data_IF_733551165054
#
_entry.id   IF_733551165054
#
_cell.length_a   1.000
_cell.length_b   1.000
_cell.length_c   1.000
_cell.angle_alpha   90.00
_cell.angle_beta   90.00
_cell.angle_gamma   90.00
#
_symmetry.space_group_name_H-M   'P 1'
#
loop_
_entity.id
_entity.type
_entity.pdbx_description
1 polymer ?
#
# COMPACT_ATOMS: atom_id res chain seq x y z
N UNK A 1 -8.98 -10.14 -25.71
CA UNK A 1 -9.09 -8.82 -26.02
C UNK A 1 -7.95 -8.15 -24.84
N UNK A 2 -6.87 -8.21 -24.76
CA UNK A 2 -5.89 -7.80 -23.92
C UNK A 2 -5.85 -6.34 -24.08
N UNK A 3 -6.22 -5.11 -23.34
CA UNK A 3 -5.95 -3.82 -23.32
C UNK A 3 -4.60 -3.84 -23.12
N UNK A 4 -3.69 -3.47 -24.09
CA UNK A 4 -2.49 -3.03 -24.39
C UNK A 4 -2.33 -1.61 -23.27
N UNK A 5 -2.01 -1.58 -22.18
CA UNK A 5 -1.20 -0.23 -21.45
C UNK A 5 -0.70 0.56 -22.56
N UNK A 6 -0.62 2.00 -23.04
CA UNK A 6 -0.04 3.03 -23.87
C UNK A 6 0.88 3.09 -23.05
N UNK A 7 2.32 3.46 -24.10
CA UNK A 7 3.43 3.71 -23.21
C UNK A 7 3.47 4.74 -22.79
N UNK A 8 2.64 5.85 -23.83
CA UNK A 8 2.29 7.40 -22.72
C UNK A 8 2.20 7.34 -21.78
N UNK A 9 0.97 6.18 -21.14
CA UNK A 9 0.43 6.48 -19.98
C UNK A 9 1.24 6.18 -18.98
N UNK A 10 2.31 4.98 -19.78
CA UNK A 10 3.24 4.34 -17.97
C UNK A 10 4.44 5.56 -18.01
N UNK A 11 4.55 6.27 -19.08
CA UNK A 11 5.45 7.45 -19.08
C UNK A 11 5.09 8.40 -18.04
N UNK A 12 4.09 8.97 -18.32
CA UNK A 12 3.03 10.05 -17.27
C UNK A 12 3.29 9.91 -16.47
N UNK A 13 2.92 8.36 -15.75
CA UNK A 13 2.92 7.72 -14.06
C UNK A 13 3.96 7.76 -13.75
N UNK A 14 5.44 7.71 -14.65
CA UNK A 14 6.65 7.52 -13.83
C UNK A 14 7.08 9.22 -13.82
N UNK A 15 6.73 10.21 -14.62
CA UNK A 15 6.98 11.31 -14.68
C UNK A 15 6.40 12.01 -13.36
N UNK A 16 5.24 11.38 -13.69
CA UNK A 16 4.23 12.19 -11.96
C UNK A 16 4.97 11.67 -10.65
N UNK A 17 5.14 10.63 -10.64
CA UNK A 17 5.31 10.11 -9.87
C UNK A 17 7.44 10.35 -9.30
N UNK A 18 7.79 10.77 -10.50
CA UNK A 18 9.29 11.32 -10.22
C UNK A 18 9.18 12.41 -9.91
N UNK A 19 8.33 13.41 -10.07
CA UNK A 19 7.68 15.06 -10.18
C UNK A 19 7.54 14.84 -8.56
N UNK A 20 6.51 14.26 -8.43
CA UNK A 20 6.31 14.06 -6.65
C UNK A 20 7.37 13.75 -5.96
N UNK A 21 8.35 13.28 -5.79
CA UNK A 21 9.72 12.79 -5.31
C UNK A 21 10.45 14.09 -5.22
N UNK A 22 10.51 14.82 -6.50
CA UNK A 22 11.84 15.70 -6.20
C UNK A 22 10.69 17.06 -5.34
N UNK A 23 9.50 17.34 -5.71
CA UNK A 23 9.27 18.50 -5.41
C UNK A 23 8.34 17.83 -3.84
N UNK A 24 9.01 17.00 -3.02
CA UNK A 24 9.04 17.17 -1.22
C UNK A 24 10.70 17.27 -1.32
N UNK A 25 10.59 18.59 -0.65
CA UNK A 25 11.60 19.37 -0.67
C UNK A 25 13.07 18.79 0.46
N UNK A 26 13.35 17.67 0.29
CA UNK A 26 14.99 17.56 1.11
C UNK A 26 15.81 16.45 0.36
N UNK A 27 16.60 16.29 -0.26
CA UNK A 27 17.56 14.73 -0.44
C UNK A 27 17.18 13.81 1.24
N UNK A 28 17.65 12.84 1.00
CA UNK A 28 16.99 12.43 2.51
C UNK A 28 18.47 12.49 2.63
N UNK A 29 18.61 12.90 4.34
CA UNK A 29 19.98 13.77 5.37
C UNK A 29 20.98 12.79 5.42
N UNK A 30 20.52 10.84 4.90
CA UNK A 30 21.79 10.23 5.13
C UNK A 30 21.47 9.29 4.04
N UNK A 31 23.07 8.48 3.85
CA UNK A 31 22.72 7.45 3.13
C UNK A 31 22.01 5.86 2.91
N UNK A 32 21.89 5.90 4.24
CA UNK A 32 21.04 4.76 4.61
C UNK A 32 19.53 5.14 4.44
N UNK A 33 18.55 5.98 4.48
CA UNK A 33 17.36 6.74 3.80
C UNK A 33 17.68 6.20 2.19
N UNK A 34 18.81 7.07 1.36
CA UNK A 34 18.73 6.95 0.40
C UNK A 34 18.69 5.68 -0.08
N UNK A 35 19.68 4.65 0.47
CA UNK A 35 19.54 3.14 -0.08
C UNK A 35 18.32 2.38 0.16
N UNK A 36 17.77 2.90 1.33
CA UNK A 36 16.20 2.32 1.77
C UNK A 36 15.40 2.41 0.80
N UNK A 37 15.22 4.01 -0.08
CA UNK A 37 14.62 4.47 -0.78
C UNK A 37 14.98 3.82 -2.12
N UNK A 38 16.16 3.54 -2.70
CA UNK A 38 16.40 2.94 -3.77
C UNK A 38 15.86 1.54 -3.79
N UNK A 39 16.46 0.70 -2.52
CA UNK A 39 15.70 -0.45 -2.83
C UNK A 39 14.17 -0.48 -2.63
N UNK A 40 13.33 0.32 -2.35
CA UNK A 40 12.14 0.35 -2.40
C UNK A 40 11.85 0.39 -3.69
N UNK A 41 12.46 1.24 -4.44
CA UNK A 41 12.10 1.35 -5.67
C UNK A 41 12.05 0.52 -6.72
N UNK A 42 13.97 -0.44 -6.40
CA UNK A 42 13.93 -1.48 -7.04
C UNK A 42 12.84 -2.59 -7.45
N UNK A 43 12.38 -3.06 -5.34
CA UNK A 43 11.72 -4.09 -5.59
C UNK A 43 10.35 -3.92 -5.66
N UNK A 44 9.43 -3.07 -6.10
CA UNK A 44 8.27 -2.47 -6.75
C UNK A 44 7.86 -3.44 -7.67
N UNK A 45 6.44 -3.71 -7.67
CA UNK A 45 6.11 -4.47 -8.58
C UNK A 45 5.93 -4.53 -10.10
N UNK A 46 5.81 -2.89 -9.77
CA UNK A 46 5.81 -2.55 -11.29
C UNK A 46 7.29 -2.20 -12.03
N UNK A 47 7.95 -1.81 -11.59
CA UNK A 47 9.76 -1.59 -12.02
C UNK A 47 9.74 -3.02 -12.65
N UNK A 48 9.86 -4.32 -11.77
CA UNK A 48 10.03 -5.80 -12.24
C UNK A 48 8.79 -5.75 -13.34
N UNK A 49 7.96 -5.49 -13.65
CA UNK A 49 7.04 -5.47 -14.71
C UNK A 49 7.50 -4.98 -16.30
N UNK A 50 7.52 -3.48 -15.70
CA UNK A 50 8.33 -2.58 -16.49
C UNK A 50 9.64 -2.85 -17.38
N UNK A 51 10.39 -3.23 -16.59
CA UNK A 51 11.98 -4.40 -17.20
C UNK A 51 11.66 -5.58 -17.73
N UNK A 52 10.61 -6.48 -17.07
CA UNK A 52 10.44 -7.97 -17.68
C UNK A 52 9.66 -7.69 -19.22
N UNK A 53 8.82 -6.37 -19.61
CA UNK A 53 8.33 -5.99 -20.86
C UNK A 53 9.55 -5.22 -21.62
N UNK A 54 10.64 -4.55 -21.01
CA UNK A 54 11.19 -3.52 -21.86
C UNK A 54 12.30 -4.52 -22.46
N UNK A 55 12.89 -5.52 -21.54
CA UNK A 55 13.63 -6.86 -22.67
C UNK A 55 12.73 -7.06 -23.35
N UNK A 56 11.42 -7.43 -23.47
CA UNK A 56 10.97 -8.46 -24.47
C UNK A 56 10.58 -7.68 -25.71
N UNK A 57 9.96 -6.31 -25.11
CA UNK A 57 10.08 -5.54 -26.63
C UNK A 57 11.68 -4.56 -27.49
N UNK A 58 12.67 -5.31 -27.19
CA UNK A 58 14.00 -5.11 -27.90
C UNK A 58 13.68 -5.72 -29.21
N UNK A 59 12.70 -6.30 -29.80
CA UNK A 59 12.90 -7.09 -31.13
C UNK A 59 11.51 -6.61 -31.91
N UNK A 60 11.43 -5.58 -31.82
CA UNK A 60 10.52 -4.75 -33.38
C UNK A 60 10.11 -3.31 -33.25
N UNK A 61 10.63 -2.55 -34.08
CA UNK A 61 10.16 -1.33 -34.36
C UNK A 61 11.01 -0.19 -34.11
N UNK A 62 11.72 0.73 -34.77
CA UNK A 62 11.89 2.09 -35.03
C UNK A 62 10.85 2.89 -35.43
N UNK A 63 9.87 3.88 -34.66
CA UNK A 63 10.67 5.30 -35.07
C UNK A 63 9.40 5.97 -34.11
N UNK A 64 9.93 7.19 -33.82
CA UNK A 64 9.79 8.56 -33.53
C UNK A 64 8.53 8.46 -32.61
N UNK A 65 8.99 8.86 -31.29
CA UNK A 65 8.52 10.06 -30.39
C UNK A 65 9.56 10.12 -29.49
N UNK A 66 10.00 11.35 -29.26
CA UNK A 66 10.45 12.25 -27.36
C UNK A 66 11.57 11.59 -27.74
N UNK A 67 12.78 11.20 -28.14
CA UNK A 67 13.84 10.74 -27.50
C UNK A 67 14.85 10.78 -26.73
N UNK A 68 14.55 12.19 -25.86
CA UNK A 68 15.81 12.85 -24.80
C UNK A 68 15.15 12.18 -23.68
N UNK A 69 14.46 11.28 -23.39
CA UNK A 69 14.19 11.28 -21.62
C UNK A 69 14.53 10.10 -21.37
N UNK A 70 14.55 8.75 -22.28
CA UNK A 70 14.69 7.39 -22.63
C UNK A 70 16.30 6.91 -22.78
N UNK A 71 17.10 8.17 -23.31
CA UNK A 71 18.18 7.72 -23.38
C UNK A 71 19.43 7.55 -22.54
N UNK A 72 18.81 8.49 -21.32
CA UNK A 72 19.00 8.88 -20.08
C UNK A 72 19.19 7.58 -19.29
N UNK A 73 17.76 6.54 -19.63
CA UNK A 73 17.88 5.30 -18.58
C UNK A 73 18.45 4.17 -19.18
N UNK A 74 18.63 4.17 -20.74
CA UNK A 74 19.79 2.75 -21.07
C UNK A 74 20.66 2.84 -20.65
N UNK A 75 21.47 4.63 -21.01
CA UNK A 75 23.03 4.93 -20.40
C UNK A 75 23.15 4.39 -19.63
N UNK A 76 22.06 4.69 -18.34
CA UNK A 76 21.90 4.60 -16.60
C UNK A 76 22.24 3.25 -16.64
N UNK A 77 21.35 2.35 -17.19
CA UNK A 77 21.66 0.70 -16.74
C UNK A 77 22.62 0.44 -17.46
N UNK A 78 23.67 0.77 -18.68
CA UNK A 78 24.42 0.16 -19.28
C UNK A 78 25.86 0.71 -18.54
N UNK A 79 25.91 1.92 -17.56
CA UNK A 79 26.87 2.68 -16.78
C UNK A 79 27.04 1.74 -15.55
N UNK A 80 25.26 1.42 -15.13
CA UNK A 80 25.75 -0.05 -13.70
C UNK A 80 26.38 -1.10 -14.18
N UNK A 81 26.04 -1.76 -15.75
CA UNK A 81 26.08 -3.26 -15.99
C UNK A 81 27.73 -2.74 -16.24
N UNK A 82 28.59 -2.04 -16.21
CA UNK A 82 29.96 -1.79 -16.99
C UNK A 82 30.34 -1.53 -15.34
N UNK A 83 30.33 -0.94 -14.29
CA UNK A 83 30.52 -0.91 -13.22
C UNK A 83 30.90 -2.19 -12.49
N UNK A 84 29.32 -3.05 -12.65
CA UNK A 84 29.22 -4.21 -12.07
C UNK A 84 30.55 -5.41 -12.66
N UNK A 85 30.79 -4.82 -14.11
CA UNK A 85 31.96 -5.63 -15.02
C UNK A 85 33.13 -5.30 -14.15
N UNK A 86 33.27 -4.21 -14.08
CA UNK A 86 34.48 -3.66 -13.95
C UNK A 86 35.15 -3.96 -11.83
N UNK A 87 34.27 -4.24 -11.37
CA UNK A 87 34.12 -4.73 -10.30
C UNK A 87 33.67 -5.88 -9.51
N UNK A 88 33.90 -6.93 -9.86
CA UNK A 88 33.67 -8.64 -9.44
C UNK A 88 33.40 -8.75 -8.59
N UNK A 89 34.03 -7.97 -7.59
CA UNK A 89 34.08 -8.43 -6.12
C UNK A 89 32.85 -7.54 -5.02
N UNK A 90 32.24 -6.89 -6.00
CA UNK A 90 31.20 -6.38 -5.73
C UNK A 90 29.80 -6.74 -5.95
N UNK A 91 29.58 -8.11 -7.04
CA UNK A 91 28.53 -8.93 -7.59
C UNK A 91 28.92 -10.22 -6.33
N UNK A 92 30.07 -10.29 -5.70
CA UNK A 92 30.30 -11.00 -4.77
C UNK A 92 29.72 -10.61 -3.04
N UNK A 93 29.65 -9.49 -2.86
CA UNK A 93 28.93 -8.65 -1.87
C UNK A 93 27.71 -8.98 -2.38
N UNK A 94 26.99 -8.38 -3.25
CA UNK A 94 25.91 -8.85 -3.07
C UNK A 94 25.01 -9.55 -3.43
N UNK A 95 25.84 -11.05 -3.71
CA UNK A 95 25.35 -12.25 -3.47
C UNK A 95 25.27 -12.45 -2.11
N UNK A 96 25.93 -12.18 -1.41
CA UNK A 96 26.53 -12.70 0.01
C UNK A 96 25.49 -12.31 0.96
N UNK A 97 25.35 -10.67 0.61
CA UNK A 97 24.43 -10.01 1.47
C UNK A 97 22.80 -10.47 1.19
N UNK A 98 22.58 -11.42 -0.05
CA UNK A 98 21.10 -11.51 -0.04
C UNK A 98 20.70 -13.01 0.57
N UNK A 99 22.48 -13.73 0.83
CA UNK A 99 22.59 -15.31 1.32
C UNK A 99 22.64 -14.73 3.39
N UNK A 100 22.70 -13.88 3.53
CA UNK A 100 22.48 -13.43 4.84
C UNK A 100 21.22 -12.59 5.14
N UNK A 101 20.84 -12.78 4.32
CA UNK A 101 19.32 -12.04 4.43
C UNK A 101 18.26 -13.45 4.10
N UNK A 102 19.17 -14.62 4.39
CA UNK A 102 18.56 -16.31 3.60
C UNK A 102 18.09 -16.90 4.69
N UNK A 103 19.42 -16.64 5.97
CA UNK A 103 20.24 -17.70 6.55
C UNK A 103 19.14 -17.79 8.32
N UNK A 104 18.18 -16.56 8.47
CA UNK A 104 17.74 -16.58 9.49
C UNK A 104 16.40 -17.64 9.57
N UNK A 105 16.65 -18.55 10.60
CA UNK A 105 16.01 -19.91 10.44
C UNK A 105 14.34 -19.40 11.17
N UNK A 106 13.54 -19.58 9.47
CA UNK A 106 12.17 -19.64 9.34
C UNK A 106 11.13 -20.23 9.94
N UNK A 107 11.31 -20.46 11.49
CA UNK A 107 10.49 -21.27 12.11
C UNK A 107 9.55 -20.21 12.73
N UNK A 108 8.95 -19.59 11.50
CA UNK A 108 7.78 -18.77 12.28
C UNK A 108 6.83 -19.13 11.62
N UNK A 109 6.11 -20.31 12.42
CA UNK A 109 5.53 -20.52 14.00
C UNK A 109 3.80 -20.14 13.29
N UNK A 110 3.08 -20.45 13.49
CA UNK A 110 1.25 -20.51 13.17
C UNK A 110 0.90 -19.08 12.70
N UNK A 111 -0.03 -18.72 11.88
CA UNK A 111 -0.36 -17.48 11.28
C UNK A 111 -1.20 -16.90 12.48
N UNK A 112 -0.67 -16.52 13.49
CA UNK A 112 -1.12 -16.17 14.55
C UNK A 112 -1.81 -14.61 14.56
N UNK A 113 -3.24 -14.78 14.45
CA UNK A 113 -3.79 -13.51 13.99
C UNK A 113 -3.35 -12.36 15.23
N UNK A 114 -2.73 -11.23 14.88
CA UNK A 114 -2.18 -10.00 15.65
C UNK A 114 -3.57 -9.52 17.26
N UNK A 115 -3.93 -9.69 17.79
CA UNK A 115 -4.67 -9.71 19.20
C UNK A 115 -4.19 -8.00 19.26
N UNK A 116 -5.46 -7.52 19.65
CA UNK A 116 -5.01 -6.26 20.14
C UNK A 116 -4.98 -6.10 21.15
N UNK A 117 -4.25 -5.41 22.11
CA UNK A 117 -4.40 -5.48 23.40
C UNK A 117 -4.86 -4.05 23.96
N UNK A 118 -5.54 -3.90 25.62
CA UNK A 118 -6.24 -2.70 25.51
C UNK A 118 -4.84 -1.68 25.76
N UNK A 119 -3.56 -1.78 26.16
CA UNK A 119 -2.78 -0.99 26.16
C UNK A 119 -2.47 -0.53 24.39
N UNK A 120 -2.51 -1.07 23.60
CA UNK A 120 -2.47 -0.61 21.94
C UNK A 120 -3.53 0.18 21.86
N UNK A 121 -5.00 -0.22 22.48
CA UNK A 121 -5.70 0.88 21.86
C UNK A 121 -5.81 2.29 22.54
N UNK A 122 -4.92 2.37 23.52
CA UNK A 122 -5.25 3.51 24.25
C UNK A 122 -4.01 4.14 23.20
N UNK A 123 -2.75 3.60 23.18
CA UNK A 123 -1.89 4.33 22.85
C UNK A 123 -2.15 4.59 21.28
N UNK A 124 -3.05 4.10 20.42
CA UNK A 124 -3.84 4.18 19.09
C UNK A 124 -4.41 5.48 19.25
N UNK A 125 -5.56 5.32 20.32
CA UNK A 125 -6.27 6.62 20.53
C UNK A 125 -5.62 7.57 20.73
N UNK A 126 -4.09 8.07 21.65
CA UNK A 126 -3.50 9.10 21.89
C UNK A 126 -2.86 9.44 20.89
N UNK A 127 -2.58 8.40 19.88
CA UNK A 127 -1.64 8.75 18.73
C UNK A 127 -2.73 9.63 17.36
N UNK A 128 -3.90 9.04 17.56
CA UNK A 128 -4.82 9.58 16.60
C UNK A 128 -5.85 10.97 17.37
N UNK A 129 -5.33 11.29 18.12
CA UNK A 129 -5.63 12.99 19.18
C UNK A 129 -4.80 13.91 18.69
N UNK A 130 -3.22 13.29 18.13
CA UNK A 130 -2.46 13.77 17.59
C UNK A 130 -2.01 13.99 15.91
N UNK A 131 -3.30 13.43 15.50
CA UNK A 131 -3.40 13.77 13.88
C UNK A 131 -1.76 13.17 12.96
N UNK A 132 -1.34 11.99 13.92
CA UNK A 132 -0.50 11.62 13.16
C UNK A 132 -0.96 10.18 11.99
N UNK A 133 -0.12 10.36 10.87
CA UNK A 133 0.05 9.48 9.48
C UNK A 133 -0.31 7.97 10.20
N UNK A 134 -1.13 7.17 9.45
CA UNK A 134 -0.97 5.75 9.94
C UNK A 134 0.25 5.26 9.62
N UNK A 135 1.01 5.26 8.98
CA UNK A 135 2.52 4.87 8.44
C UNK A 135 3.49 4.72 10.05
N UNK A 136 3.15 6.44 10.23
CA UNK A 136 4.09 6.55 11.76
C UNK A 136 3.46 6.17 13.17
N UNK A 137 2.31 6.15 12.76
CA UNK A 137 1.41 5.51 14.42
C UNK A 137 2.25 3.40 14.05
N UNK A 138 2.29 3.29 13.04
CA UNK A 138 2.72 1.40 12.51
C UNK A 138 4.29 1.26 13.15
N UNK A 139 5.00 1.87 12.94
CA UNK A 139 6.27 2.42 13.52
C UNK A 139 6.27 2.14 15.03
N UNK A 140 5.56 3.34 15.44
CA UNK A 140 5.44 3.67 16.80
C UNK A 140 5.10 2.05 17.70
N UNK A 141 3.85 1.69 17.73
CA UNK A 141 3.43 0.99 17.80
C UNK A 141 4.01 -0.71 17.51
N UNK A 142 5.17 -0.26 16.24
CA UNK A 142 5.97 -2.03 16.18
C UNK A 142 6.88 -1.79 17.41
N UNK A 143 7.82 -0.89 17.44
CA UNK A 143 8.37 -0.58 18.34
C UNK A 143 8.23 -0.68 19.76
N UNK A 144 7.14 -0.01 20.29
CA UNK A 144 6.60 -0.21 21.41
C UNK A 144 6.40 -1.31 22.15
N UNK A 145 5.55 -2.45 21.43
CA UNK A 145 5.14 -3.67 21.64
C UNK A 145 5.47 -5.08 20.43
N UNK A 146 6.68 -4.70 19.94
CA UNK A 146 7.65 -5.55 19.35
C UNK A 146 6.88 -6.62 18.29
N UNK A 147 5.98 -6.09 17.45
CA UNK A 147 5.32 -5.98 16.62
C UNK A 147 5.38 -5.62 15.27
N UNK A 148 5.36 -6.60 14.19
CA UNK A 148 5.30 -5.93 13.13
C UNK A 148 3.63 -6.01 11.87
N UNK A 149 3.22 -4.90 12.61
CA UNK A 149 1.80 -4.93 11.92
C UNK A 149 2.09 -3.83 10.57
N UNK A 150 0.87 -3.83 9.22
CA UNK A 150 1.24 -3.31 8.55
C UNK A 150 -0.01 -2.32 8.45
N UNK A 151 0.51 -0.61 7.62
CA UNK A 151 0.41 0.65 8.48
C UNK A 151 -2.12 -0.28 8.16
N UNK A 152 -1.86 -1.06 7.00
CA UNK A 152 -3.52 -0.59 7.11
C UNK A 152 -4.05 -1.48 7.23
N UNK A 153 -3.46 -2.01 8.67
CA UNK A 153 -3.80 -3.15 9.57
C UNK A 153 -4.22 -1.60 11.47
N UNK A 154 -3.62 -0.61 11.16
CA UNK A 154 -4.15 0.18 12.35
C UNK A 154 -5.03 1.02 11.31
N UNK A 155 -5.28 1.54 10.06
CA UNK A 155 -6.26 1.94 9.45
C UNK A 155 -7.23 1.03 9.39
N UNK A 156 -7.23 0.14 9.49
CA UNK A 156 -8.51 -0.94 9.41
C UNK A 156 -9.24 -1.02 11.16
N UNK A 157 -8.44 -0.72 11.94
CA UNK A 157 -8.71 -1.35 13.19
C UNK A 157 -9.37 0.33 13.99
N UNK A 158 -8.55 1.43 13.03
CA UNK A 158 -8.96 3.03 13.96
C UNK A 158 -10.70 3.14 13.39
N UNK A 159 -10.65 3.11 11.94
CA UNK A 159 -11.78 2.93 11.05
C UNK A 159 -13.25 2.17 11.32
N UNK A 160 -12.78 0.67 12.00
CA UNK A 160 -13.81 0.15 11.92
C UNK A 160 -14.02 -0.50 13.72
N UNK A 161 -13.60 -0.41 14.18
CA UNK A 161 -13.30 -0.69 16.18
C UNK A 161 -13.48 0.69 17.23
N UNK A 162 -12.37 1.64 16.60
CA UNK A 162 -11.61 2.26 17.97
C UNK A 162 -12.26 4.20 17.62
N UNK A 163 -12.21 4.49 16.65
CA UNK A 163 -12.62 5.27 16.48
C UNK A 163 -14.34 5.91 16.92
N UNK A 164 -14.49 7.05 17.65
CA UNK A 164 -15.21 7.61 18.60
C UNK A 164 -16.67 7.48 18.22
N UNK A 165 -16.45 8.27 16.70
CA UNK A 165 -17.39 8.27 15.59
C UNK A 165 -18.46 7.42 15.40
N UNK A 166 -17.60 6.20 15.65
CA UNK A 166 -18.14 5.02 15.06
C UNK A 166 -19.50 4.57 16.05
N UNK A 167 -20.90 4.70 15.74
CA UNK A 167 -21.66 4.29 16.72
C UNK A 167 -22.66 2.29 16.95
N UNK A 168 -21.64 2.39 18.53
CA UNK A 168 -21.61 0.95 18.99
C UNK A 168 -22.95 0.79 18.94
N UNK A 169 -23.54 -0.26 19.11
CA UNK A 169 -24.73 -0.75 19.96
C UNK A 169 -26.07 -1.31 18.71
N UNK A 170 -27.13 -1.51 19.11
CA UNK A 170 -28.22 -1.94 18.42
C UNK A 170 -28.49 -0.65 17.22
N UNK A 171 -29.27 -1.62 16.75
CA UNK A 171 -29.98 -0.24 15.51
C UNK A 171 -31.21 0.90 15.77
N UNK A 172 -31.54 1.82 15.90
CA UNK A 172 -32.52 2.09 16.07
C UNK A 172 -33.62 2.46 15.09
N UNK A 173 -34.70 2.30 15.69
CA UNK A 173 -36.10 1.87 14.49
C UNK A 173 -36.53 2.42 13.74
N UNK A 174 -36.07 3.59 13.52
CA UNK A 174 -35.69 4.73 12.42
C UNK A 174 -34.65 4.35 11.62
N UNK A 175 -33.36 3.68 12.07
CA UNK A 175 -32.51 3.88 11.16
C UNK A 175 -32.74 3.19 10.66
N UNK A 176 -33.31 1.43 11.14
CA UNK A 176 -34.04 0.27 10.40
C UNK A 176 -34.96 0.58 9.13
N UNK A 177 -35.52 1.80 9.72
CA UNK A 177 -36.88 1.90 8.53
C UNK A 177 -36.28 2.81 7.07
N UNK A 178 -35.48 3.98 7.58
CA UNK A 178 -34.65 4.21 6.65
C UNK A 178 -33.88 3.43 5.73
N UNK A 179 -33.16 2.67 6.42
CA UNK A 179 -32.09 1.40 5.95
C UNK A 179 -33.15 0.53 4.67
N UNK A 180 -34.22 0.02 5.40
CA UNK A 180 -35.41 -0.66 4.51
C UNK A 180 -35.39 0.38 3.19
N UNK A 181 -36.28 1.59 3.63
CA UNK A 181 -36.55 2.62 2.40
C UNK A 181 -35.33 2.73 1.23
N UNK A 182 -34.35 2.65 2.01
CA UNK A 182 -32.70 2.34 0.78
C UNK A 182 -32.62 1.51 -0.20
N UNK A 183 -33.21 0.32 0.61
CA UNK A 183 -33.06 -1.13 -0.34
C UNK A 183 -34.37 -1.06 -0.96
N UNK A 184 -35.21 -0.85 -0.83
CA UNK A 184 -36.51 -1.03 -1.80
C UNK A 184 -36.34 -0.11 -3.14
N UNK A 185 -35.64 0.96 -2.68
CA UNK A 185 -35.20 2.50 -4.25
C UNK A 185 -33.76 1.26 -4.17
N UNK A 186 -33.70 0.25 -4.36
CA UNK A 186 -32.07 -0.61 -4.88
C UNK A 186 -30.97 0.21 -5.02
N UNK A 187 -30.57 1.11 -3.92
CA UNK A 187 -29.55 1.83 -3.73
C UNK A 187 -28.30 0.90 -3.38
N UNK A 188 -26.91 1.54 -4.05
CA UNK A 188 -25.78 0.29 -3.21
C UNK A 188 -25.58 0.68 -2.01
N UNK A 189 -24.58 -0.49 -1.44
CA UNK A 189 -24.04 -0.44 -0.03
C UNK A 189 -23.11 0.77 0.35
N UNK A 190 -22.62 1.20 -0.97
CA UNK A 190 -22.17 2.37 -0.83
C UNK A 190 -22.93 3.23 -0.96
N UNK A 191 -23.78 3.74 -0.84
CA UNK A 191 -24.68 5.20 -1.30
C UNK A 191 -25.18 4.83 0.01
N UNK A 192 -25.30 3.91 0.69
CA UNK A 192 -26.31 3.78 2.04
C UNK A 192 -25.73 4.31 2.85
N UNK A 193 -24.15 3.77 2.56
CA UNK A 193 -23.36 3.70 4.01
C UNK A 193 -22.97 5.25 3.79
N UNK A 194 -22.84 6.20 2.92
CA UNK A 194 -23.37 7.86 3.07
C UNK A 194 -23.67 8.43 3.61
N UNK A 195 -25.23 7.78 4.24
CA UNK A 195 -26.60 8.04 4.23
C UNK A 195 -26.34 7.83 5.75
N UNK A 196 -25.68 6.99 6.27
CA UNK A 196 -25.55 6.52 8.28
C UNK A 196 -24.54 7.08 8.48
N UNK A 197 -24.26 8.19 8.36
CA UNK A 197 -23.16 8.85 9.56
C UNK A 197 -23.00 7.49 10.81
N UNK A 198 -21.50 7.58 10.90
CA UNK A 198 -21.26 6.84 12.30
C UNK A 198 -21.47 5.67 12.52
N UNK A 199 -22.23 4.90 11.15
CA UNK A 199 -22.27 3.21 11.02
C UNK A 199 -21.12 2.96 9.84
N UNK A 200 -20.63 1.82 9.97
CA UNK A 200 -19.22 1.69 9.11
C UNK A 200 -20.21 0.39 8.13
N UNK A 201 -19.40 0.70 7.17
CA UNK A 201 -19.59 -0.65 5.67
C UNK A 201 -19.92 -1.98 6.28
N UNK A 202 -19.46 -2.10 7.10
CA UNK A 202 -19.51 -3.70 7.21
C UNK A 202 -21.02 -4.01 8.04
N UNK A 203 -20.91 -3.16 9.22
CA UNK A 203 -22.12 -3.19 10.35
C UNK A 203 -23.35 -2.90 9.15
N UNK A 204 -23.52 -2.04 7.95
CA UNK A 204 -24.89 -2.08 7.09
C UNK A 204 -24.89 -2.97 6.06
N UNK A 205 -23.71 -4.16 5.76
CA UNK A 205 -23.91 -5.53 4.86
C UNK A 205 -24.74 -5.99 5.98
N UNK A 206 -23.87 -6.41 7.41
CA UNK A 206 -24.60 -6.88 8.19
C UNK A 206 -25.70 -7.02 8.75
N UNK A 207 -26.66 -6.07 8.37
CA UNK A 207 -27.93 -5.62 8.72
C UNK A 207 -28.15 -5.88 7.68
N UNK A 208 -28.24 -5.63 6.59
CA UNK A 208 -28.75 -5.65 4.96
C UNK A 208 -28.86 -7.50 4.92
N UNK A 209 -28.29 -8.58 5.06
CA UNK A 209 -27.93 -9.50 4.87
C UNK A 209 -29.40 -10.52 6.27
N UNK A 210 -29.52 -9.82 7.29
CA UNK A 210 -30.60 -10.42 8.44
C UNK A 210 -31.61 -9.82 7.72
N UNK A 211 -32.01 -8.57 7.18
CA UNK A 211 -33.13 -7.89 6.82
C UNK A 211 -33.62 -9.37 5.59
N UNK A 212 -32.79 -9.24 4.75
CA UNK A 212 -33.33 -10.83 3.67
C UNK A 212 -33.44 -11.92 4.06
N UNK A 213 -32.26 -12.31 5.19
CA UNK A 213 -32.71 -13.82 5.46
C UNK A 213 -34.97 -13.66 6.38
N UNK A 214 -35.45 -12.65 7.07
CA UNK A 214 -36.06 -12.63 7.40
C UNK A 214 -37.56 -12.19 6.65
N UNK A 215 -36.68 -11.69 5.47
CA UNK A 215 -38.12 -11.80 4.56
C UNK A 215 -38.37 -13.09 3.68
N UNK A 216 -37.82 -13.98 3.99
CA UNK A 216 -37.78 -15.63 3.53
C UNK A 216 -38.52 -16.68 4.29
#
# INVERSE_FOLDING_TARGET
MSDKISPEFTANVLADLYCKQLHSQSLPDTSEVYAETLQQFTNSPLINILLKDTVNSQYQSSEQTNGQSYMNITKYNNDIVQILQDNPDLHDSLNKEKEKSQSVPTSISENTRLTWTLSMEHRLSSLMDQKKSYVYITQILNDEFGLQMKPNQVSQRWNRVQNPAILKGRWMQEDIERLEAYIKRNLSVSEIHSKFPGRTLLQIQKRIKIQNTQAQ
#
